data_IF_638303085966
#
_entry.id   IF_638303085966
#
_cell.length_a   1.000
_cell.length_b   1.000
_cell.length_c   1.000
_cell.angle_alpha   90.00
_cell.angle_beta   90.00
_cell.angle_gamma   90.00
#
_symmetry.space_group_name_H-M   'P 1'
#
loop_
_entity.id
_entity.type
_entity.pdbx_description
1 polymer ?
#
# COMPACT_ATOMS: atom_id res chain seq x y z
N UNK A 1 9.98 6.64 -5.23
CA UNK A 1 10.40 5.67 -3.61
C UNK A 1 10.95 4.44 -4.26
N UNK A 2 11.65 3.68 -3.83
CA UNK A 2 11.44 1.97 -3.69
C UNK A 2 11.95 1.69 -2.54
N UNK A 3 11.21 0.70 -1.63
CA UNK A 3 10.91 0.34 -0.67
C UNK A 3 10.89 -1.10 -0.64
N UNK A 4 11.79 -1.79 0.38
CA UNK A 4 11.09 -3.21 0.52
C UNK A 4 11.44 -3.34 2.02
N UNK A 5 10.06 -3.77 2.26
CA UNK A 5 9.85 -4.42 4.27
C UNK A 5 9.13 -5.53 4.29
N UNK A 6 9.02 -5.68 5.31
CA UNK A 6 8.13 -6.42 5.69
C UNK A 6 6.89 -6.75 6.76
N UNK A 7 5.80 -7.36 7.02
CA UNK A 7 4.85 -7.22 8.12
C UNK A 7 4.29 -9.02 8.30
N UNK A 8 4.09 -8.82 9.36
CA UNK A 8 3.55 -9.72 10.25
C UNK A 8 1.78 -9.85 9.93
N UNK A 9 1.60 -10.80 9.14
CA UNK A 9 -0.48 -10.00 8.58
C UNK A 9 -1.19 -10.44 9.30
N UNK A 10 -0.71 -12.07 10.37
CA UNK A 10 -1.73 -12.69 11.24
C UNK A 10 -1.34 -12.80 12.19
N UNK A 11 -2.30 -12.99 13.19
CA UNK A 11 -2.28 -13.50 15.02
C UNK A 11 -3.09 -14.52 15.40
N UNK A 12 -2.76 -15.48 16.28
CA UNK A 12 -3.83 -16.26 16.55
C UNK A 12 -3.67 -15.51 18.41
N UNK A 13 -5.32 -15.56 18.29
CA UNK A 13 -5.85 -14.57 20.23
C UNK A 13 -7.18 -15.63 20.03
N UNK A 14 -7.12 -16.01 21.22
CA UNK A 14 -8.36 -17.12 21.39
C UNK A 14 -9.09 -18.01 20.68
N UNK A 15 -8.12 -18.57 20.33
CA UNK A 15 -8.43 -19.70 19.42
C UNK A 15 -8.84 -18.94 17.46
N UNK A 16 -8.73 -18.02 17.58
CA UNK A 16 -9.06 -17.33 16.18
C UNK A 16 -8.18 -16.17 15.81
N UNK A 17 -7.86 -16.40 14.27
CA UNK A 17 -7.16 -15.84 13.61
C UNK A 17 -7.30 -14.56 13.01
N UNK A 18 -7.07 -13.38 13.65
CA UNK A 18 -7.14 -11.77 13.54
C UNK A 18 -5.74 -11.19 12.65
N UNK A 19 -6.15 -10.17 12.19
CA UNK A 19 -5.28 -9.30 11.62
C UNK A 19 -4.51 -8.42 12.46
N UNK A 20 -3.24 -8.64 12.41
CA UNK A 20 -1.83 -7.77 13.28
C UNK A 20 -1.52 -6.48 13.14
N UNK A 21 -0.97 -6.71 11.89
CA UNK A 21 0.17 -5.52 11.39
C UNK A 21 -0.18 -4.59 10.31
N UNK A 22 -0.16 -3.68 10.31
CA UNK A 22 0.14 -2.40 8.76
C UNK A 22 1.51 -2.02 9.32
N UNK A 23 1.80 -1.89 7.93
CA UNK A 23 3.12 -0.80 7.63
C UNK A 23 2.50 0.94 7.15
N UNK A 24 3.06 1.89 7.49
CA UNK A 24 2.60 3.05 6.82
C UNK A 24 4.14 4.21 6.42
N UNK A 25 3.74 3.94 5.35
CA UNK A 25 5.11 4.35 4.30
C UNK A 25 4.92 5.76 3.92
N UNK A 26 5.59 6.68 5.13
CA UNK A 26 5.74 8.16 4.67
C UNK A 26 6.55 8.73 3.74
N UNK A 27 6.12 9.16 2.57
CA UNK A 27 6.63 9.35 0.96
C UNK A 27 7.54 10.65 1.17
N UNK A 28 8.57 10.67 0.83
CA UNK A 28 9.57 11.67 0.42
C UNK A 28 9.08 12.95 -0.22
N UNK A 29 8.09 13.34 -0.71
CA UNK A 29 7.80 14.28 -1.30
C UNK A 29 8.57 15.73 -1.08
N UNK A 30 8.63 16.50 -2.20
CA UNK A 30 9.02 17.73 -2.01
C UNK A 30 7.99 18.45 -2.08
N UNK A 31 6.84 18.48 -0.62
CA UNK A 31 5.87 19.06 -0.57
C UNK A 31 6.04 20.66 -0.51
N UNK A 32 6.73 21.49 -0.56
CA UNK A 32 7.10 22.64 -0.63
C UNK A 32 7.72 23.17 -2.39
N UNK A 33 8.04 22.46 -3.16
CA UNK A 33 8.18 21.99 -4.73
C UNK A 33 6.85 21.77 -5.51
N UNK A 34 5.83 20.94 -4.39
CA UNK A 34 4.49 20.45 -4.95
C UNK A 34 3.56 21.14 -4.78
N UNK A 35 3.60 22.35 -3.97
CA UNK A 35 3.27 23.22 -3.84
C UNK A 35 3.08 24.56 -4.53
N UNK A 36 4.45 24.93 -4.77
CA UNK A 36 4.43 26.07 -5.61
C UNK A 36 3.75 26.17 -7.01
N UNK A 37 3.63 24.73 -7.30
CA UNK A 37 3.59 24.15 -8.83
C UNK A 37 1.77 24.62 -9.03
N UNK A 38 0.92 24.49 -7.71
CA UNK A 38 -0.91 24.63 -7.77
C UNK A 38 -0.98 23.60 -8.26
N UNK A 39 -2.07 24.44 -9.35
CA UNK A 39 -2.73 23.26 -10.28
C UNK A 39 -2.75 22.34 -11.52
N UNK A 40 -1.00 22.84 -11.17
CA UNK A 40 -0.28 21.79 -12.57
C UNK A 40 -0.31 20.39 -12.32
N UNK A 41 -1.16 19.49 -13.21
CA UNK A 41 -1.20 18.06 -13.47
C UNK A 41 0.04 17.62 -13.26
N UNK A 42 -0.40 16.65 -12.50
CA UNK A 42 0.49 15.40 -11.97
C UNK A 42 0.79 14.01 -12.17
N UNK A 43 1.11 13.18 -12.34
CA UNK A 43 0.94 11.59 -12.24
C UNK A 43 1.44 10.81 -10.98
N UNK A 44 1.05 10.09 -10.19
CA UNK A 44 1.39 9.23 -9.46
C UNK A 44 1.07 8.09 -10.23
N UNK A 45 2.19 7.38 -10.11
CA UNK A 45 2.10 5.33 -10.04
C UNK A 45 2.94 4.77 -9.12
N UNK A 46 1.65 4.19 -8.41
CA UNK A 46 1.63 3.24 -7.39
C UNK A 46 2.05 1.71 -7.50
N UNK A 47 2.99 1.21 -7.11
CA UNK A 47 3.68 -0.63 -7.51
C UNK A 47 3.31 -1.30 -6.35
N UNK A 48 2.37 -1.86 -5.55
CA UNK A 48 2.58 -2.94 -4.44
C UNK A 48 3.08 -4.19 -5.47
N UNK A 49 4.29 -4.90 -5.32
CA UNK A 49 4.42 -6.33 -5.30
C UNK A 49 4.45 -7.37 -4.21
N UNK A 50 4.32 -7.98 -4.02
CA UNK A 50 5.00 -9.36 -2.65
C UNK A 50 4.25 -10.89 -3.31
N UNK A 51 5.35 -11.30 -3.34
CA UNK A 51 4.86 -12.89 -3.06
C UNK A 51 3.48 -13.51 -2.29
N UNK A 52 3.02 -14.44 -3.08
CA UNK A 52 1.91 -15.59 -3.15
C UNK A 52 2.65 -16.81 -2.69
N UNK A 53 2.39 -17.21 -1.40
CA UNK A 53 2.83 -18.82 -1.22
C UNK A 53 1.90 -19.54 -1.88
N UNK A 54 2.18 -20.63 -2.39
CA UNK A 54 1.68 -21.35 -3.27
C UNK A 54 0.49 -22.35 -1.68
N UNK A 55 -0.12 -22.91 -2.39
CA UNK A 55 -1.22 -24.22 -1.34
C UNK A 55 -1.23 -25.48 -1.99
N UNK A 56 0.07 -26.04 -1.72
CA UNK A 56 0.31 -27.09 -2.31
C UNK A 56 -0.97 -28.41 -1.59
N UNK A 57 -2.30 -28.09 -1.85
CA UNK A 57 -2.85 -29.29 -1.13
C UNK A 57 -4.44 -28.49 -1.20
N UNK A 58 -5.26 -30.02 -1.88
CA UNK A 58 -6.69 -29.93 -1.93
C UNK A 58 -7.59 -28.78 -2.22
N UNK A 59 -8.58 -29.72 -3.39
CA UNK A 59 -9.68 -29.29 -3.47
C UNK A 59 -10.70 -29.52 -2.64
N UNK A 60 -10.90 -28.47 -2.51
CA UNK A 60 -11.98 -28.83 -0.66
C UNK A 60 -12.73 -27.41 -0.16
N UNK A 61 -11.63 -26.56 -0.33
CA UNK A 61 -12.40 -25.11 0.87
C UNK A 61 -13.56 -24.63 -0.50
N UNK A 62 -15.04 -24.15 0.64
CA UNK A 62 -15.83 -23.75 -0.37
C UNK A 62 -16.12 -22.90 -0.78
N UNK A 63 -14.66 -21.81 -1.37
CA UNK A 63 -15.41 -20.18 -1.75
C UNK A 63 -14.08 -20.73 -2.87
N UNK A 64 -14.55 -21.09 -4.11
CA UNK A 64 -14.24 -20.79 -5.70
C UNK A 64 -13.13 -19.80 -6.23
N UNK A 65 -12.79 -19.08 -5.34
CA UNK A 65 -12.20 -17.62 -5.58
C UNK A 65 -11.63 -16.94 -4.19
N UNK A 66 -11.10 -17.63 -3.96
CA UNK A 66 -9.85 -17.21 -2.05
C UNK A 66 -8.78 -17.54 -2.44
N UNK A 67 -7.66 -16.62 -2.85
CA UNK A 67 -6.52 -16.80 -3.33
C UNK A 67 -5.98 -15.48 -3.37
N UNK A 68 -5.24 -15.07 -2.47
CA UNK A 68 -4.11 -13.79 -2.07
C UNK A 68 -3.79 -14.71 -0.60
N UNK A 69 -2.57 -15.56 -0.71
CA UNK A 69 -1.88 -15.55 0.81
C UNK A 69 -2.19 -14.68 1.85
N UNK A 70 -1.42 -13.63 1.47
CA UNK A 70 -1.67 -12.54 2.99
C UNK A 70 -2.87 -11.78 2.73
N UNK A 71 -3.45 -11.43 1.32
CA UNK A 71 -4.25 -10.72 0.91
C UNK A 71 -3.66 -9.31 1.39
N UNK A 72 -2.51 -8.66 0.83
CA UNK A 72 -2.25 -7.28 0.72
C UNK A 72 -2.87 -6.74 0.03
N UNK A 73 -3.07 -5.50 0.82
CA UNK A 73 -4.12 -4.15 0.26
C UNK A 73 -3.05 -2.88 0.09
N UNK A 74 -3.28 -2.07 -0.50
CA UNK A 74 -2.76 -0.75 -0.57
C UNK A 74 -3.85 0.54 -0.09
N UNK A 75 -3.45 1.08 0.73
CA UNK A 75 -3.92 2.22 0.62
C UNK A 75 -3.00 3.67 0.66
N UNK A 76 -3.99 4.84 0.06
CA UNK A 76 -2.98 5.69 0.28
C UNK A 76 -3.91 7.34 1.09
N UNK A 77 -3.25 8.16 1.86
CA UNK A 77 -4.02 9.31 2.89
C UNK A 77 -4.40 10.21 1.33
N UNK A 78 -5.61 10.52 1.76
CA UNK A 78 -6.36 11.33 1.10
C UNK A 78 -5.83 12.69 1.24
N UNK A 79 -6.14 14.09 0.19
CA UNK A 79 -5.18 15.48 0.24
C UNK A 79 -5.92 16.01 1.80
N UNK A 80 -7.46 15.82 1.78
CA UNK A 80 -7.73 16.19 2.63
C UNK A 80 -8.17 15.65 4.02
N UNK A 81 -7.56 14.31 4.79
CA UNK A 81 -8.05 13.66 5.65
C UNK A 81 -6.67 13.63 6.65
N UNK A 82 -5.99 13.40 7.96
CA UNK A 82 -5.68 13.55 8.65
C UNK A 82 -4.73 12.28 8.85
N UNK A 83 -3.37 12.06 8.96
CA UNK A 83 -3.26 10.70 9.62
C UNK A 83 -4.02 9.53 10.55
N UNK A 84 -3.90 10.12 11.25
CA UNK A 84 -5.09 9.01 12.23
C UNK A 84 -6.70 8.80 11.59
N UNK A 85 -7.09 9.82 11.14
CA UNK A 85 -8.69 9.40 10.05
C UNK A 85 -7.82 8.50 9.10
N UNK A 86 -7.06 8.81 8.84
CA UNK A 86 -6.55 8.01 7.29
C UNK A 86 -6.09 6.06 7.88
N UNK A 87 -5.48 6.15 9.24
CA UNK A 87 -5.27 4.96 10.17
C UNK A 87 -6.60 3.87 10.39
N UNK A 88 -7.83 5.53 10.98
CA UNK A 88 -9.44 4.42 11.50
C UNK A 88 -9.56 4.17 10.06
N UNK A 89 -9.51 4.49 9.08
CA UNK A 89 -10.67 4.02 7.35
C UNK A 89 -9.55 2.95 7.32
N UNK A 90 -7.93 3.14 7.21
CA UNK A 90 -7.62 1.31 6.79
C UNK A 90 -8.21 0.05 7.84
N UNK A 91 -8.03 0.62 9.44
CA UNK A 91 -8.74 -0.49 10.58
C UNK A 91 -9.81 -0.92 10.18
N UNK A 92 -11.48 0.15 9.46
CA UNK A 92 -12.16 -0.03 9.19
C UNK A 92 -12.34 -1.26 8.10
N UNK A 93 -11.38 -0.61 6.94
CA UNK A 93 -11.86 -1.10 5.71
C UNK A 93 -10.73 -3.03 6.01
N UNK A 94 -10.14 -2.93 6.91
CA UNK A 94 -9.32 -3.82 7.00
C UNK A 94 -10.57 -5.54 7.75
N UNK A 95 -11.51 -4.32 9.06
CA UNK A 95 -12.40 -5.04 9.32
C UNK A 95 -13.65 -5.48 8.23
N UNK A 96 -14.27 -4.61 7.35
CA UNK A 96 -15.46 -4.87 6.28
C UNK A 96 -14.94 -5.92 5.69
N UNK A 97 -13.81 -6.25 4.98
CA UNK A 97 -13.33 -6.52 4.24
C UNK A 97 -13.30 -8.36 5.15
N UNK A 98 -13.17 -8.72 6.15
CA UNK A 98 -13.04 -9.63 6.95
C UNK A 98 -14.89 -10.26 6.79
N UNK A 99 -16.10 -9.19 6.73
CA UNK A 99 -17.42 -9.42 6.66
C UNK A 99 -18.01 -10.01 5.31
N UNK A 100 -17.35 -9.99 4.33
CA UNK A 100 -17.52 -9.77 3.10
C UNK A 100 -18.67 -9.22 2.57
N UNK A 101 -17.96 -7.82 3.00
CA UNK A 101 -19.15 -6.60 2.62
C UNK A 101 -17.94 -6.05 1.94
N UNK A 102 -18.59 -5.97 -0.02
CA UNK A 102 -17.89 -5.04 -0.59
C UNK A 102 -17.41 -4.41 -0.36
N UNK A 103 -16.51 -3.79 0.40
CA UNK A 103 -15.65 -2.21 0.57
C UNK A 103 -15.82 -1.55 -1.06
N UNK A 104 -16.98 -0.93 -1.28
CA UNK A 104 -16.68 0.12 -2.52
C UNK A 104 -16.16 1.14 -1.67
N UNK A 105 -14.90 1.09 -1.67
CA UNK A 105 -13.92 3.10 -0.94
C UNK A 105 -14.13 3.18 -1.81
N UNK A 106 -15.04 4.43 -1.39
CA UNK A 106 -15.44 5.53 -1.32
C UNK A 106 -14.92 7.04 -2.17
N UNK A 107 -14.71 7.05 -3.22
CA UNK A 107 -14.44 8.10 -4.19
C UNK A 107 -13.21 8.61 -3.10
N UNK A 108 -11.65 8.24 -3.96
CA UNK A 108 -10.57 9.30 -4.17
C UNK A 108 -10.55 9.14 -5.66
N UNK A 109 -11.36 10.45 -6.46
CA UNK A 109 -11.58 10.88 -7.58
C UNK A 109 -9.62 11.15 -8.36
N UNK A 110 -9.43 10.18 -9.34
CA UNK A 110 -8.32 10.10 -10.03
C UNK A 110 -7.46 8.86 -10.23
N UNK A 111 -8.02 7.86 -9.93
CA UNK A 111 -7.27 6.27 -10.05
C UNK A 111 -7.99 5.88 -11.27
N UNK A 112 -6.82 5.59 -12.49
CA UNK A 112 -7.44 5.08 -13.47
C UNK A 112 -8.09 3.66 -13.62
N UNK A 113 -7.40 2.53 -13.08
CA UNK A 113 -8.04 1.50 -12.74
C UNK A 113 -8.96 0.97 -11.10
N UNK A 114 -8.67 1.96 -10.25
CA UNK A 114 -9.25 1.72 -9.11
C UNK A 114 -9.40 0.70 -8.40
N UNK A 115 -10.24 0.80 -7.31
CA UNK A 115 -9.79 0.12 -6.24
C UNK A 115 -9.94 -1.41 -6.32
N UNK A 116 -10.92 -1.73 -7.42
CA UNK A 116 -11.44 -3.16 -7.49
C UNK A 116 -10.99 -3.46 -8.36
N UNK A 117 -10.02 -2.84 -9.73
CA UNK A 117 -9.32 -3.41 -10.82
C UNK A 117 -7.89 -4.19 -10.38
N UNK A 118 -7.13 -3.30 -9.30
CA UNK A 118 -5.57 -3.03 -9.07
C UNK A 118 -5.54 -4.11 -7.88
N UNK A 119 -6.46 -4.60 -7.01
CA UNK A 119 -6.30 -5.38 -6.09
C UNK A 119 -6.21 -7.01 -6.71
N UNK A 120 -6.27 -7.33 -7.48
CA UNK A 120 -6.25 -8.68 -7.87
C UNK A 120 -4.64 -9.55 -8.28
N UNK A 121 -4.65 -10.46 -7.24
CA UNK A 121 -3.10 -10.98 -7.50
C UNK A 121 -2.13 -10.47 -6.57
N UNK A 122 -0.45 -10.58 -6.77
CA UNK A 122 0.50 -10.53 -6.45
C UNK A 122 0.91 -9.09 -6.50
N UNK A 123 0.56 -8.70 -7.90
CA UNK A 123 1.45 -7.23 -7.97
C UNK A 123 0.21 -6.46 -8.61
N UNK A 124 -0.16 -5.06 -7.53
CA UNK A 124 -1.06 -3.74 -7.04
C UNK A 124 -0.20 -2.81 -8.19
N UNK A 125 -1.07 -2.19 -9.15
CA UNK A 125 -0.28 -1.10 -9.68
C UNK A 125 -1.44 -0.42 -10.45
N UNK A 126 -1.39 1.10 -10.20
CA UNK A 126 -2.54 2.13 -10.54
C UNK A 126 -2.39 3.52 -11.09
N UNK A 127 -2.38 4.22 -11.57
CA UNK A 127 -2.21 5.84 -11.84
C UNK A 127 -2.50 6.35 -11.03
N UNK A 128 -2.71 7.22 -10.31
CA UNK A 128 -3.47 8.69 -9.51
C UNK A 128 -2.93 9.78 -10.47
N UNK A 129 -3.96 10.50 -10.89
CA UNK A 129 -3.92 11.80 -11.23
C UNK A 129 -4.65 13.25 -10.63
N UNK A 130 -3.49 13.92 -10.52
CA UNK A 130 -4.71 14.77 -10.37
C UNK A 130 -3.35 16.32 -9.98
N UNK A 131 -3.80 17.17 -8.98
CA UNK A 131 -3.30 18.65 -8.71
C UNK A 131 -1.98 18.72 -7.94
N UNK A 132 -0.87 19.34 -8.22
CA UNK A 132 -0.02 18.79 -7.58
C UNK A 132 0.17 19.32 -6.03
N UNK A 133 -0.75 20.34 -5.79
CA UNK A 133 -1.19 20.79 -4.23
C UNK A 133 -1.63 19.48 -3.75
N UNK A 134 -2.56 18.78 -4.38
CA UNK A 134 -3.70 17.61 -3.96
C UNK A 134 -2.15 16.79 -3.58
N UNK A 135 -1.34 16.41 -4.73
CA UNK A 135 0.03 15.35 -4.49
C UNK A 135 0.61 15.32 -3.08
N UNK A 136 0.77 16.95 -3.11
CA UNK A 136 1.76 17.47 -1.82
C UNK A 136 1.21 16.70 -0.37
N UNK A 137 -0.35 16.93 -0.50
CA UNK A 137 -1.16 16.14 1.07
C UNK A 137 -1.33 14.78 1.02
N UNK A 138 -0.80 13.87 0.17
CA UNK A 138 -0.95 12.58 -0.45
C UNK A 138 0.44 12.13 0.01
N UNK A 139 0.71 12.10 1.19
CA UNK A 139 1.84 11.52 1.72
C UNK A 139 2.20 10.36 2.14
N UNK A 140 1.07 9.53 2.52
CA UNK A 140 1.80 8.52 3.22
C UNK A 140 0.67 7.41 2.56
N UNK A 141 1.55 6.44 2.75
CA UNK A 141 0.75 5.16 2.41
C UNK A 141 0.60 3.98 2.97
N UNK A 142 -0.50 2.83 3.52
CA UNK A 142 -0.38 2.10 4.42
C UNK A 142 -0.94 0.74 3.57
N UNK A 143 -0.70 -0.21 4.04
CA UNK A 143 -0.09 -1.54 3.10
C UNK A 143 -0.36 -2.33 4.63
N UNK A 144 -1.65 -3.23 4.48
CA UNK A 144 -2.35 -3.80 5.37
C UNK A 144 -2.93 -5.29 4.79
N UNK A 145 -2.86 -6.19 5.45
CA UNK A 145 -3.31 -7.58 5.24
C UNK A 145 -5.04 -7.29 5.38
N UNK A 146 -5.63 -8.16 4.36
CA UNK A 146 -7.17 -8.18 4.64
C UNK A 146 -7.30 -10.05 4.14
N UNK A 147 -7.97 -10.73 5.03
CA UNK A 147 -8.66 -12.05 4.84
C UNK A 147 -8.04 -12.87 3.83
N UNK A 148 -6.91 -13.89 4.33
CA UNK A 148 -6.11 -14.33 3.03
C UNK A 148 -6.63 -15.87 3.53
N UNK A 149 -5.69 -17.23 2.55
CA UNK A 149 -6.26 -18.60 3.17
C UNK A 149 -5.61 -18.59 4.14
N UNK A 150 -4.26 -18.01 4.70
CA UNK A 150 -3.78 -18.40 5.72
C UNK A 150 -4.56 -17.98 7.41
N UNK A 151 -5.11 -17.50 7.02
CA UNK A 151 -6.65 -17.20 7.99
C UNK A 151 -7.28 -18.47 8.45
N UNK A 152 -7.69 -19.33 7.26
CA UNK A 152 -8.35 -20.57 7.02
C UNK A 152 -7.39 -22.02 7.63
N UNK A 153 -6.33 -21.39 6.85
CA UNK A 153 -5.61 -23.07 7.32
C UNK A 153 -4.61 -23.09 8.52
N UNK A 154 -5.62 -23.72 9.66
CA UNK A 154 -5.00 -23.79 10.78
C UNK A 154 -3.79 -24.66 10.87
N UNK A 155 -3.78 -25.29 10.26
CA UNK A 155 -2.84 -26.76 10.37
C UNK A 155 -1.33 -26.13 10.29
N UNK A 156 -1.09 -25.40 10.00
CA UNK A 156 0.91 -24.77 9.04
C UNK A 156 0.78 -23.76 9.74
N UNK A 157 0.20 -23.40 11.12
CA UNK A 157 0.46 -22.20 11.59
C UNK A 157 0.68 -20.88 11.01
N UNK A 158 0.40 -20.61 9.81
CA UNK A 158 0.55 -19.66 8.86
C UNK A 158 0.28 -17.79 9.39
N UNK A 159 -0.25 -18.19 10.99
CA UNK A 159 -0.55 -16.50 10.65
C UNK A 159 0.88 -16.10 12.08
N UNK A 160 2.16 -17.10 12.05
CA UNK A 160 3.09 -16.68 12.38
C UNK A 160 4.26 -16.19 11.13
N UNK A 161 3.81 -16.49 10.28
CA UNK A 161 4.81 -16.10 8.58
C UNK A 161 5.00 -14.39 8.55
N UNK A 162 5.91 -13.98 7.93
CA UNK A 162 6.19 -12.87 7.93
C UNK A 162 5.53 -12.24 6.44
N UNK A 163 5.46 -11.64 5.83
CA UNK A 163 4.71 -11.59 4.42
C UNK A 163 5.90 -10.07 3.66
N UNK A 164 6.95 -10.47 2.60
CA UNK A 164 7.10 -9.35 2.08
C UNK A 164 6.49 -8.84 1.32
N UNK A 165 7.06 -7.79 0.94
CA UNK A 165 6.84 -7.05 -0.34
C UNK A 165 7.56 -5.75 -0.56
N UNK A 166 7.45 -5.45 -1.91
CA UNK A 166 8.42 -4.40 -2.43
C UNK A 166 6.85 -3.22 -2.78
N UNK A 167 7.51 -1.99 -1.87
CA UNK A 167 6.67 -0.81 -2.77
C UNK A 167 7.24 0.12 -3.46
N UNK A 168 6.97 0.68 -4.78
CA UNK A 168 7.68 1.16 -5.70
C UNK A 168 6.34 2.21 -6.12
N UNK A 169 6.96 3.53 -5.81
CA UNK A 169 6.21 5.22 -5.77
C UNK A 169 7.03 5.74 -7.05
N UNK A 170 6.15 6.31 -8.77
CA UNK A 170 7.17 7.24 -8.88
C UNK A 170 6.12 8.67 -9.38
N UNK A 171 6.76 9.56 -9.45
CA UNK A 171 5.43 10.74 -9.59
C UNK A 171 6.16 11.69 -10.95
N UNK A 172 5.35 12.11 -12.10
CA UNK A 172 5.82 12.93 -12.91
C UNK A 172 4.85 14.33 -13.17
N UNK A 173 5.38 15.20 -13.35
CA UNK A 173 4.40 16.36 -14.35
C UNK A 173 3.90 16.58 -15.55
N UNK A 174 2.54 16.11 -15.57
CA UNK A 174 1.99 16.06 -17.08
C UNK A 174 2.06 17.48 -17.83
N UNK A 175 2.47 18.75 -17.34
CA UNK A 175 2.52 19.65 -18.09
C UNK A 175 3.89 20.14 -18.33
N UNK A 176 4.23 20.85 -19.09
CA UNK A 176 5.59 20.98 -19.27
C UNK A 176 5.92 21.96 -18.86
N UNK A 177 5.78 22.22 -17.56
CA UNK A 177 6.48 23.07 -16.58
C UNK A 177 7.78 22.67 -16.02
N UNK A 178 9.39 23.19 -16.30
CA UNK A 178 10.29 22.93 -16.12
C UNK A 178 10.35 23.00 -14.52
N UNK A 179 10.50 21.58 -13.89
CA UNK A 179 10.50 21.64 -12.16
C UNK A 179 11.20 21.16 -11.65
N UNK A 180 12.47 21.52 -10.99
CA UNK A 180 13.64 20.30 -10.50
C UNK A 180 12.56 19.73 -8.94
N UNK A 181 12.05 18.79 -9.20
CA UNK A 181 11.26 18.03 -8.46
C UNK A 181 12.45 17.04 -7.65
N UNK A 182 13.54 16.91 -8.12
CA UNK A 182 14.45 15.60 -8.33
C UNK A 182 14.95 16.14 -6.82
N UNK A 183 15.87 17.06 -6.92
CA UNK A 183 17.22 17.87 -6.00
C UNK A 183 16.77 17.62 -4.62
N UNK A 184 15.39 18.24 -4.30
CA UNK A 184 14.62 18.21 -2.84
C UNK A 184 14.43 17.44 -2.62
N UNK A 185 14.27 16.29 -3.22
CA UNK A 185 13.89 14.51 -2.87
C UNK A 185 15.00 14.15 -2.71
N UNK A 186 16.82 14.63 -3.77
CA UNK A 186 18.12 13.77 -3.11
C UNK A 186 18.71 14.21 -1.66
N UNK A 187 18.19 15.29 -1.47
CA UNK A 187 18.76 16.21 -0.26
C UNK A 187 17.94 15.50 1.36
N UNK A 188 16.60 15.11 0.93
CA UNK A 188 15.90 14.82 2.50
C UNK A 188 16.59 13.01 2.08
N UNK A 189 16.87 12.43 1.28
CA UNK A 189 17.06 10.86 0.88
C UNK A 189 18.72 10.73 1.65
N UNK A 190 18.99 11.59 1.60
CA UNK A 190 21.22 11.70 1.53
C UNK A 190 21.26 11.20 2.95
N UNK A 191 20.14 11.54 4.20
CA UNK A 191 20.69 10.55 5.93
C UNK A 191 20.43 9.15 5.69
N UNK A 192 20.20 8.35 4.44
CA UNK A 192 20.96 6.98 4.37
C UNK A 192 21.93 6.72 3.63
N UNK A 193 23.32 7.52 4.44
CA UNK A 193 25.11 6.93 3.46
C UNK A 193 25.09 5.19 4.50
N UNK A 194 25.23 4.40 3.17
CA UNK A 194 26.37 3.68 3.05
C UNK A 194 26.89 3.53 4.32
N UNK A 195 27.39 2.69 5.61
CA UNK A 195 28.28 1.84 6.10
C UNK A 195 29.28 1.74 5.36
N UNK A 196 30.78 2.03 5.17
CA UNK A 196 31.77 1.64 4.73
C UNK A 196 32.53 0.52 5.28
N UNK A 197 32.21 -0.84 4.64
CA UNK A 197 32.72 -2.08 5.21
C UNK A 197 33.92 -1.70 5.15
N UNK A 198 35.03 -1.97 6.73
CA UNK A 198 35.94 -1.74 6.97
C UNK A 198 37.01 -3.18 6.53
N UNK A 199 37.70 -3.55 5.26
CA UNK A 199 38.17 -4.65 5.15
C UNK A 199 39.13 -4.89 6.84
#
# INVERSE_FOLDING_TARGET
MVCEDSLQPFHKEDGNVKTKEMNLHVLPWPTQELEKLREAKVQMRVTLSYFIEPNPGERGWQNKHSYASYGLRLAIKRSTETLEVFRQRINKEARETEENVTSTGTGDNGWFLGPKTWTRGSIHSDIWEGTAADLAQKDSIGIYPVSGWWRYNSSREGWTQTARYALIVSIRVVDEVEVDIYTPIAISNKIKQTVPINL
#
